data_IF_601358633494
#
_entry.id   IF_601358633494
#
_cell.length_a   1.000
_cell.length_b   1.000
_cell.length_c   1.000
_cell.angle_alpha   90.00
_cell.angle_beta   90.00
_cell.angle_gamma   90.00
#
_symmetry.space_group_name_H-M   'P 1'
#
loop_
_entity.id
_entity.type
_entity.pdbx_description
1 polymer ?
#
# COMPACT_ATOMS: atom_id res chain seq x y z
N UNK A 1 3.33 -21.43 -8.21
CA UNK A 1 3.10 -21.26 -7.04
C UNK A 1 1.59 -20.25 -7.41
N UNK A 2 1.06 -20.38 -6.51
CA UNK A 2 -0.21 -19.65 -5.96
C UNK A 2 -0.35 -18.48 -5.22
N UNK A 3 -1.52 -17.65 -5.55
CA UNK A 3 -1.41 -16.75 -4.80
C UNK A 3 -1.53 -16.73 -3.37
N UNK A 4 -1.50 -15.52 -2.60
CA UNK A 4 -2.03 -15.80 -0.86
C UNK A 4 -3.52 -15.69 -0.89
N UNK A 5 -4.07 -15.15 -1.42
CA UNK A 5 -5.87 -15.09 -1.24
C UNK A 5 -6.17 -16.68 -1.63
N UNK A 6 -5.66 -17.17 -2.61
CA UNK A 6 -6.09 -18.54 -3.24
C UNK A 6 -5.96 -19.88 -2.44
N UNK A 7 -4.64 -19.59 -1.70
CA UNK A 7 -4.01 -20.13 -0.77
C UNK A 7 -4.85 -20.41 0.41
N UNK A 8 -4.82 -19.06 0.84
CA UNK A 8 -5.88 -18.70 2.12
C UNK A 8 -7.37 -18.73 2.15
N UNK A 9 -8.07 -19.08 1.10
CA UNK A 9 -8.82 -18.60 0.66
C UNK A 9 -10.50 -18.95 1.45
N UNK A 10 -9.86 -19.93 2.07
CA UNK A 10 -11.29 -20.40 2.96
C UNK A 10 -11.33 -19.86 4.52
N UNK A 11 -10.13 -19.73 4.69
CA UNK A 11 -10.08 -18.78 6.03
C UNK A 11 -10.38 -17.74 5.70
N UNK A 12 -9.53 -16.68 5.04
CA UNK A 12 -10.32 -15.39 4.62
C UNK A 12 -11.81 -15.18 4.51
N UNK A 13 -12.54 -16.20 3.66
CA UNK A 13 -14.09 -15.90 3.69
C UNK A 13 -14.65 -16.54 5.05
N UNK A 14 -14.45 -16.84 6.15
CA UNK A 14 -15.05 -16.70 7.47
C UNK A 14 -15.16 -15.45 7.74
N UNK A 15 -14.34 -14.59 7.51
CA UNK A 15 -14.24 -12.87 8.53
C UNK A 15 -14.35 -11.92 7.04
N UNK A 16 -14.16 -12.66 5.96
CA UNK A 16 -13.76 -11.04 5.13
C UNK A 16 -14.79 -11.78 3.14
N UNK A 17 -15.66 -10.72 3.02
CA UNK A 17 -16.07 -10.65 1.95
C UNK A 17 -14.85 -10.72 0.56
N UNK A 18 -14.57 -12.17 0.04
CA UNK A 18 -13.55 -12.74 -0.56
C UNK A 18 -14.31 -12.82 -2.34
N UNK A 19 -13.98 -11.89 -3.24
CA UNK A 19 -14.71 -12.22 -4.30
C UNK A 19 -13.18 -12.16 -5.91
N UNK A 20 -13.68 -13.20 -6.83
CA UNK A 20 -12.64 -13.06 -7.89
C UNK A 20 -13.22 -11.96 -8.69
N UNK A 21 -12.15 -11.07 -9.15
CA UNK A 21 -12.65 -10.43 -10.28
C UNK A 21 -13.28 -10.45 -11.78
N UNK A 22 -14.02 -10.38 -12.30
CA UNK A 22 -14.52 -10.79 -13.84
C UNK A 22 -13.97 -10.01 -14.69
N UNK A 23 -13.15 -8.99 -15.14
CA UNK A 23 -12.49 -8.28 -15.89
C UNK A 23 -11.10 -7.46 -15.40
N UNK A 24 -10.59 -7.14 -16.44
CA UNK A 24 -9.19 -6.09 -16.47
C UNK A 24 -9.66 -5.43 -15.00
N UNK A 25 -10.58 -4.25 -14.72
CA UNK A 25 -10.85 -3.24 -14.22
C UNK A 25 -11.02 -3.67 -12.99
N UNK A 26 -11.30 -4.98 -12.27
CA UNK A 26 -11.44 -5.26 -11.46
C UNK A 26 -12.83 -5.67 -10.66
N UNK A 27 -13.57 -5.67 -12.22
CA UNK A 27 -15.03 -6.23 -11.81
C UNK A 27 -15.78 -6.89 -10.94
N UNK A 28 -16.61 -6.45 -10.06
CA UNK A 28 -16.98 -7.14 -9.11
C UNK A 28 -18.83 -6.64 -8.94
N UNK A 29 -19.36 -7.79 -8.23
CA UNK A 29 -20.57 -7.68 -7.89
C UNK A 29 -20.73 -8.49 -6.09
N UNK A 30 -21.22 -7.34 -5.44
CA UNK A 30 -21.25 -8.01 -4.17
C UNK A 30 -22.67 -7.54 -3.54
N UNK A 31 -23.41 -8.75 -3.37
CA UNK A 31 -24.52 -9.09 -2.95
C UNK A 31 -25.01 -8.27 -1.31
N UNK A 32 -26.17 -8.05 -1.60
CA UNK A 32 -26.55 -6.86 -0.09
C UNK A 32 -26.66 -7.93 0.56
N UNK A 33 -27.32 -9.39 0.75
CA UNK A 33 -27.40 -10.70 1.91
C UNK A 33 -26.33 -11.05 2.13
N UNK A 34 -25.11 -10.58 1.57
CA UNK A 34 -23.87 -11.65 2.12
C UNK A 34 -22.78 -10.33 2.64
N UNK A 35 -23.05 -9.12 2.38
CA UNK A 35 -22.71 -7.79 2.95
C UNK A 35 -23.31 -7.61 4.10
N UNK A 36 -24.85 -7.77 4.47
CA UNK A 36 -25.22 -7.92 5.49
C UNK A 36 -24.80 -8.42 6.70
N UNK A 37 -24.59 -10.16 5.94
CA UNK A 37 -24.51 -11.40 7.37
C UNK A 37 -23.00 -11.25 7.44
N UNK A 38 -22.39 -10.67 7.07
CA UNK A 38 -20.85 -9.89 7.64
C UNK A 38 -20.77 -8.58 8.24
N UNK A 39 -21.81 -7.80 7.87
CA UNK A 39 -22.16 -6.63 9.09
C UNK A 39 -22.94 -7.10 10.20
N UNK A 40 -23.28 -8.15 10.08
CA UNK A 40 -24.42 -8.33 11.51
C UNK A 40 -23.26 -9.23 12.34
N UNK A 41 -21.94 -9.96 11.93
CA UNK A 41 -21.34 -10.33 12.33
C UNK A 41 -19.67 -9.89 12.46
N UNK A 42 -19.69 -9.26 12.29
CA UNK A 42 -18.69 -7.78 12.76
C UNK A 42 -18.50 -6.74 12.64
N UNK A 43 -19.60 -6.24 12.28
CA UNK A 43 -19.86 -4.87 12.44
C UNK A 43 -18.90 -4.28 11.10
N UNK A 44 -18.19 -3.00 11.23
CA UNK A 44 -17.31 -2.64 10.02
C UNK A 44 -16.43 -3.07 9.80
N UNK A 45 -15.71 -4.32 10.72
CA UNK A 45 -14.60 -4.87 10.93
C UNK A 45 -14.09 -5.87 10.18
N UNK A 46 -14.26 -5.88 8.58
CA UNK A 46 -14.06 -6.90 7.61
C UNK A 46 -13.58 -5.65 6.49
N UNK A 47 -13.07 -6.98 5.62
CA UNK A 47 -12.66 -6.42 4.11
C UNK A 47 -13.22 -7.04 2.95
N UNK A 48 -13.25 -6.05 2.14
CA UNK A 48 -13.64 -6.46 0.61
C UNK A 48 -12.72 -6.63 -0.24
N UNK A 49 -11.86 -8.39 0.02
CA UNK A 49 -11.44 -8.90 -1.22
C UNK A 49 -11.51 -8.94 -2.43
N UNK A 50 -10.63 -8.12 -3.48
CA UNK A 50 -11.38 -8.25 -5.07
C UNK A 50 -9.77 -8.83 -5.59
N UNK A 51 -9.89 -10.08 -5.79
CA UNK A 51 -8.26 -10.87 -6.85
C UNK A 51 -8.63 -11.03 -7.87
N UNK A 52 -7.96 -10.89 -9.03
CA UNK A 52 -7.76 -11.43 -10.37
C UNK A 52 -7.16 -12.62 -10.57
N UNK A 53 -6.03 -12.63 -10.08
CA UNK A 53 -4.91 -13.97 -10.50
C UNK A 53 -4.66 -14.92 -9.19
N UNK A 54 -5.15 -16.04 -9.64
CA UNK A 54 -4.73 -17.12 -8.82
C UNK A 54 -3.58 -17.85 -8.71
N UNK A 55 -2.61 -17.10 -9.34
CA UNK A 55 -1.04 -17.57 -9.65
C UNK A 55 -0.23 -16.47 -9.05
N UNK A 56 -0.85 -15.25 -8.42
CA UNK A 56 0.08 -13.84 -8.25
C UNK A 56 -0.44 -13.38 -7.28
N UNK A 57 -0.23 -12.49 -6.42
CA UNK A 57 -1.18 -11.43 -5.39
C UNK A 57 -1.51 -9.82 -6.58
N UNK A 58 -2.62 -10.18 -7.22
CA UNK A 58 -3.26 -9.05 -7.70
C UNK A 58 -4.32 -8.68 -7.55
N UNK A 59 -4.36 -8.19 -6.36
CA UNK A 59 -5.99 -7.93 -5.56
C UNK A 59 -5.94 -6.70 -4.56
N UNK A 60 -7.16 -6.31 -4.67
CA UNK A 60 -7.80 -5.34 -3.10
C UNK A 60 -8.18 -5.58 -2.32
N UNK A 61 -7.40 -5.10 -1.27
CA UNK A 61 -7.88 -5.69 -0.10
C UNK A 61 -8.22 -4.09 1.01
N UNK A 62 -10.10 -3.76 0.51
CA UNK A 62 -10.47 -2.84 0.83
C UNK A 62 -11.35 -2.96 2.14
N UNK A 63 -10.77 -2.40 3.64
CA UNK A 63 -11.34 -2.45 4.70
C UNK A 63 -13.10 -1.15 4.53
N UNK A 64 -13.76 -1.97 5.25
CA UNK A 64 -15.36 -1.96 4.78
C UNK A 64 -15.51 -0.45 5.33
N UNK A 65 -15.06 -0.29 6.59
CA UNK A 65 -15.48 0.97 7.06
C UNK A 65 -15.28 2.38 6.41
N UNK A 66 -13.92 2.31 5.61
CA UNK A 66 -13.19 2.77 4.66
C UNK A 66 -14.14 3.64 3.53
N UNK A 67 -14.53 2.31 2.83
CA UNK A 67 -15.43 2.10 1.52
C UNK A 67 -16.77 2.27 1.36
N UNK A 68 -17.20 1.86 3.35
CA UNK A 68 -18.76 1.33 3.04
C UNK A 68 -19.73 2.66 2.58
N UNK A 69 -19.30 4.12 2.47
CA UNK A 69 -20.06 5.31 2.35
C UNK A 69 -20.50 5.56 0.38
N UNK A 70 -19.25 4.66 -0.01
CA UNK A 70 -19.89 3.79 -1.96
C UNK A 70 -20.45 2.65 -1.99
N UNK A 71 -21.00 1.96 -1.04
CA UNK A 71 -22.24 0.99 -0.68
C UNK A 71 -23.36 1.11 -0.63
N UNK A 72 -23.86 2.93 -1.13
CA UNK A 72 -25.37 3.08 -0.60
C UNK A 72 -26.48 2.02 -1.83
N UNK A 73 -27.50 1.98 -0.34
CA UNK A 73 -28.36 0.68 -0.94
C UNK A 73 -29.24 1.21 -2.18
N UNK A 74 -29.13 2.69 -2.53
CA UNK A 74 -30.01 3.15 -3.76
C UNK A 74 -29.08 3.27 -5.06
N UNK A 75 -27.88 2.79 -4.70
CA UNK A 75 -27.01 2.17 -5.80
C UNK A 75 -26.80 0.66 -6.22
N UNK A 76 -27.84 0.25 -5.55
CA UNK A 76 -28.34 -1.85 -6.03
C UNK A 76 -29.08 -1.95 -7.04
N UNK A 77 -28.62 -2.89 -8.15
CA UNK A 77 -29.21 -3.44 -9.24
C UNK A 77 -30.77 -4.01 -8.59
N UNK A 78 -31.45 -4.73 -9.46
CA UNK A 78 -32.44 -5.54 -9.35
C UNK A 78 -32.30 -6.52 -8.79
N UNK A 79 -31.00 -7.08 -8.89
CA UNK A 79 -30.83 -8.39 -7.98
C UNK A 79 -30.17 -8.40 -6.83
N UNK A 80 -30.20 -6.86 -6.31
CA UNK A 80 -29.78 -6.69 -4.99
C UNK A 80 -28.48 -6.79 -4.50
N UNK A 81 -27.92 -6.49 -5.75
CA UNK A 81 -26.11 -6.58 -5.75
C UNK A 81 -25.69 -4.76 -6.07
N UNK A 82 -24.18 -4.28 -5.09
CA UNK A 82 -24.01 -3.50 -6.08
C UNK A 82 -22.98 -3.74 -7.07
N UNK A 83 -22.71 -3.52 -8.40
CA UNK A 83 -21.68 -3.73 -9.25
C UNK A 83 -21.00 -2.91 -9.21
N UNK A 84 -19.85 -2.70 -9.61
CA UNK A 84 -18.68 -2.10 -9.21
C UNK A 84 -17.44 -2.48 -10.38
N UNK A 85 -16.40 -1.56 -10.13
CA UNK A 85 -14.98 -1.63 -10.56
C UNK A 85 -14.06 -0.78 -10.07
N UNK A 86 -12.76 -1.32 -10.12
CA UNK A 86 -11.52 -0.57 -9.86
C UNK A 86 -10.68 0.02 -10.85
N UNK A 87 -10.61 0.85 -11.72
CA UNK A 87 -9.71 1.10 -12.52
C UNK A 87 -9.18 2.51 -12.46
N UNK A 88 -7.53 2.63 -12.59
CA UNK A 88 -6.67 3.30 -12.10
C UNK A 88 -6.51 3.50 -10.56
N UNK A 89 -6.77 2.66 -9.86
CA UNK A 89 -6.61 2.50 -8.45
C UNK A 89 -8.52 3.31 -7.60
N UNK A 90 -9.05 4.04 -8.75
CA UNK A 90 -10.47 4.45 -8.13
C UNK A 90 -11.51 3.61 -8.46
N UNK A 91 -12.23 3.09 -7.04
CA UNK A 91 -13.19 2.53 -6.54
C UNK A 91 -14.86 3.08 -7.23
N UNK A 92 -15.59 2.62 -8.62
CA UNK A 92 -16.72 2.86 -8.56
C UNK A 92 -17.45 2.17 -8.32
N UNK A 93 -19.00 2.64 -8.04
CA UNK A 93 -20.78 1.59 -8.61
C UNK A 93 -20.92 2.13 -9.69
N UNK A 94 -21.13 0.88 -10.90
CA UNK A 94 -21.49 1.21 -12.27
C UNK A 94 -23.18 1.90 -11.74
N UNK A 95 -23.72 2.79 -12.51
CA UNK A 95 -24.94 3.20 -12.59
C UNK A 95 -25.24 4.09 -12.00
N UNK A 96 -24.47 5.19 -11.75
CA UNK A 96 -24.45 6.55 -11.06
C UNK A 96 -24.19 7.90 -11.96
N UNK A 97 -24.56 8.71 -12.37
CA UNK A 97 -23.71 9.79 -12.90
C UNK A 97 -23.02 10.45 -11.74
N UNK A 98 -23.76 10.85 -10.72
CA UNK A 98 -23.07 11.41 -9.55
C UNK A 98 -22.36 10.52 -8.14
N UNK A 99 -21.96 9.34 -8.83
CA UNK A 99 -20.87 7.92 -7.95
C UNK A 99 -19.12 8.76 -7.97
N UNK A 100 -19.20 9.32 -6.61
CA UNK A 100 -17.84 9.65 -6.17
C UNK A 100 -16.90 8.65 -6.14
N UNK A 101 -16.14 8.74 -7.29
CA UNK A 101 -14.70 7.66 -7.33
C UNK A 101 -14.17 7.60 -6.04
N UNK A 102 -13.86 6.76 -4.94
CA UNK A 102 -12.53 6.81 -4.35
C UNK A 102 -11.42 6.23 -4.53
N UNK A 103 -10.58 6.99 -3.99
CA UNK A 103 -9.16 6.39 -3.83
C UNK A 103 -8.97 5.41 -3.40
N UNK A 104 -8.02 3.88 -4.42
CA UNK A 104 -8.60 2.96 -3.04
C UNK A 104 -6.62 2.39 -3.02
N UNK A 105 -6.13 3.09 -3.96
CA UNK A 105 -4.10 3.09 -4.30
C UNK A 105 -3.69 2.50 -3.67
N UNK A 106 -3.74 2.59 -1.51
CA UNK A 106 -3.48 2.23 -0.60
C UNK A 106 -3.17 0.94 0.23
N UNK A 107 -4.47 0.34 -0.93
CA UNK A 107 -5.41 -1.28 -0.56
C UNK A 107 -4.93 -1.95 -1.69
N UNK A 108 -4.02 -1.75 -2.80
CA UNK A 108 -3.83 -3.05 -3.66
C UNK A 108 -2.77 -3.26 -3.04
N UNK A 109 -2.67 -4.82 -2.73
CA UNK A 109 -1.94 -5.82 -2.59
C UNK A 109 -1.50 -5.56 -0.94
N UNK A 110 -2.42 -4.57 -0.05
CA UNK A 110 -1.93 -4.21 1.25
C UNK A 110 -2.89 -5.48 1.94
N UNK A 111 -2.19 -6.20 2.42
CA UNK A 111 -3.10 -6.98 3.18
C UNK A 111 -3.18 -6.58 4.52
N UNK A 112 -2.37 -5.75 5.10
CA UNK A 112 -2.83 -5.22 6.24
C UNK A 112 -4.58 -4.88 6.87
N UNK A 113 -5.03 -4.68 6.23
CA UNK A 113 -6.44 -4.53 6.80
C UNK A 113 -6.95 -6.50 6.85
N UNK A 114 -6.70 -6.78 6.62
CA UNK A 114 -7.19 -8.44 6.66
C UNK A 114 -6.79 -9.03 8.22
N UNK A 115 -5.90 -8.17 8.73
CA UNK A 115 -5.88 -8.80 10.17
C UNK A 115 -6.90 -8.28 11.34
N UNK A 116 -8.27 -7.49 11.09
CA UNK A 116 -8.85 -6.47 12.00
C UNK A 116 -8.26 -5.49 13.09
N UNK A 117 -9.39 -4.58 14.14
CA UNK A 117 -8.34 -3.75 14.53
C UNK A 117 -7.87 -5.00 15.67
N UNK A 118 -8.38 -5.93 16.08
CA UNK A 118 -8.15 -6.49 16.95
C UNK A 118 -6.83 -7.13 16.88
N UNK A 119 -5.90 -7.17 15.78
CA UNK A 119 -4.53 -7.57 15.23
C UNK A 119 -3.64 -6.77 16.05
N UNK A 120 -4.02 -5.34 16.18
CA UNK A 120 -3.46 -4.44 17.10
C UNK A 120 -3.85 -4.25 18.40
N UNK A 121 -4.16 -5.35 19.41
CA UNK A 121 -4.11 -4.96 20.86
C UNK A 121 -2.71 -5.03 21.37
N UNK A 122 -2.45 -3.95 21.53
CA UNK A 122 -2.18 -2.96 22.45
C UNK A 122 -3.25 -2.13 22.68
N UNK A 123 -3.54 -1.77 23.97
CA UNK A 123 -5.14 -1.21 23.72
C UNK A 123 -4.34 0.17 23.86
N UNK A 124 -5.28 1.04 22.66
CA UNK A 124 -4.73 2.43 22.19
C UNK A 124 -5.75 2.93 23.19
N UNK A 125 -5.68 4.04 24.60
CA UNK A 125 -6.15 4.97 25.53
C UNK A 125 -7.24 5.55 24.62
N UNK A 126 -8.12 5.53 24.96
CA UNK A 126 -9.26 6.68 25.20
C UNK A 126 -8.05 8.22 25.01
N UNK A 127 -8.33 8.47 23.85
CA UNK A 127 -8.25 9.79 23.39
C UNK A 127 -9.04 10.81 24.09
N UNK A 128 -8.78 11.70 25.13
CA UNK A 128 -9.68 12.71 25.78
C UNK A 128 -9.86 13.71 24.68
N UNK A 129 -11.21 13.69 24.01
CA UNK A 129 -11.68 14.76 22.96
C UNK A 129 -11.43 16.07 23.11
N UNK A 130 -11.10 16.48 24.54
CA UNK A 130 -10.92 18.04 24.95
C UNK A 130 -9.18 18.67 24.03
N UNK A 131 -8.38 17.38 23.65
CA UNK A 131 -7.54 18.09 23.04
C UNK A 131 -7.28 17.99 21.65
N UNK A 132 -8.73 17.16 20.79
CA UNK A 132 -8.86 17.64 19.24
C UNK A 132 -9.88 18.46 18.92
N UNK A 133 -9.92 19.42 19.61
CA UNK A 133 -10.46 21.33 19.00
C UNK A 133 -8.99 21.74 19.27
N UNK A 134 -8.45 22.05 18.19
CA UNK A 134 -7.65 23.28 17.30
C UNK A 134 -7.55 22.58 15.98
N UNK A 135 -8.42 22.94 15.04
CA UNK A 135 -7.95 23.10 14.07
C UNK A 135 -6.87 24.78 13.48
N UNK A 136 -5.43 24.03 13.67
CA UNK A 136 -4.36 24.80 13.71
C UNK A 136 -3.18 24.65 14.95
N UNK A 137 -2.38 24.04 14.43
CA UNK A 137 -0.70 23.87 15.21
C UNK A 137 -0.90 23.41 16.99
N UNK A 138 -0.85 22.37 16.26
CA UNK A 138 -0.71 21.57 17.75
C UNK A 138 0.66 22.02 18.23
N UNK A 139 0.01 22.47 19.58
CA UNK A 139 1.55 23.29 20.87
C UNK A 139 2.78 22.50 20.78
N UNK A 140 4.19 23.07 20.47
CA UNK A 140 5.08 21.61 20.65
C UNK A 140 5.49 21.11 22.28
N UNK A 141 4.28 21.88 23.07
CA UNK A 141 4.56 21.25 24.46
C UNK A 141 3.37 20.43 24.86
N UNK A 142 2.15 20.55 23.68
CA UNK A 142 1.41 19.43 24.06
C UNK A 142 2.04 18.21 23.97
N UNK A 143 2.75 18.21 22.44
CA UNK A 143 2.76 16.74 22.03
C UNK A 143 4.44 16.28 23.04
N UNK A 144 4.59 16.77 23.82
CA UNK A 144 5.93 16.77 24.38
C UNK A 144 4.91 15.51 26.09
N UNK A 145 4.32 16.38 26.54
CA UNK A 145 3.17 15.77 27.50
C UNK A 145 2.69 14.43 26.85
N UNK A 146 2.16 14.15 25.76
CA UNK A 146 1.25 13.30 25.40
C UNK A 146 2.72 12.12 24.91
N UNK A 147 4.07 12.55 24.63
CA UNK A 147 5.16 11.39 24.16
C UNK A 147 5.52 11.05 25.72
N UNK A 148 5.26 11.55 26.86
CA UNK A 148 5.94 11.68 28.56
C UNK A 148 4.61 10.57 28.65
N UNK A 149 3.49 11.02 28.56
CA UNK A 149 2.06 9.79 28.85
C UNK A 149 2.14 8.09 28.09
N UNK A 150 2.51 8.38 26.88
CA UNK A 150 3.13 7.12 25.95
C UNK A 150 4.27 6.06 26.46
N UNK A 151 5.51 7.24 27.24
CA UNK A 151 6.82 6.77 27.44
C UNK A 151 6.29 5.67 28.58
N UNK A 152 5.81 6.26 29.43
CA UNK A 152 5.11 5.92 30.83
C UNK A 152 4.72 4.37 30.55
N UNK A 153 3.60 4.50 29.41
CA UNK A 153 2.77 3.41 29.67
C UNK A 153 3.63 2.30 28.53
N UNK A 154 4.93 2.34 27.50
CA UNK A 154 5.51 1.33 26.98
C UNK A 154 6.90 1.09 28.13
N UNK A 155 6.85 1.86 28.63
CA UNK A 155 8.05 1.76 29.73
C UNK A 155 8.44 -0.01 29.90
N UNK A 156 7.34 -0.72 30.36
CA UNK A 156 7.86 -1.89 30.74
C UNK A 156 6.94 -3.12 29.87
N UNK A 157 6.58 -2.99 29.01
CA UNK A 157 6.23 -3.47 27.59
C UNK A 157 7.29 -4.24 27.03
N UNK A 158 7.11 -5.88 27.12
CA UNK A 158 8.59 -6.04 26.18
C UNK A 158 7.80 -6.72 24.73
N UNK A 159 8.48 -6.08 24.00
CA UNK A 159 8.05 -6.20 22.28
C UNK A 159 7.58 -7.81 21.57
N UNK A 160 6.26 -8.32 21.75
CA UNK A 160 6.73 -9.46 21.02
C UNK A 160 6.68 -9.92 19.19
N UNK A 161 7.66 -10.95 18.82
CA UNK A 161 8.36 -11.42 17.62
C UNK A 161 7.30 -11.61 16.85
N UNK A 162 6.53 -11.05 15.47
CA UNK A 162 5.45 -11.37 14.89
C UNK A 162 6.55 -11.75 13.70
N UNK A 163 6.28 -13.20 13.25
CA UNK A 163 7.07 -13.35 11.41
C UNK A 163 6.05 -12.98 10.44
N UNK A 164 6.93 -12.41 9.64
CA UNK A 164 5.95 -11.84 8.42
C UNK A 164 6.85 -12.80 7.03
N UNK A 165 5.85 -13.58 6.51
CA UNK A 165 6.46 -13.91 4.95
C UNK A 165 5.70 -13.43 3.86
N UNK A 166 7.24 -12.35 3.18
CA UNK A 166 6.53 -11.88 2.03
C UNK A 166 7.12 -12.08 0.66
N UNK A 167 6.35 -11.86 -0.27
CA UNK A 167 6.84 -12.67 -1.64
C UNK A 167 7.67 -11.30 -1.64
N UNK A 168 8.95 -11.59 -2.80
CA UNK A 168 9.68 -10.15 -3.13
C UNK A 168 10.13 -10.51 -4.68
N UNK A 169 9.83 -9.74 -5.67
CA UNK A 169 10.24 -9.68 -7.30
C UNK A 169 11.66 -9.72 -7.30
N UNK A 170 12.08 -11.19 -7.65
CA UNK A 170 13.28 -11.62 -7.52
C UNK A 170 14.38 -10.52 -8.49
N UNK A 171 15.64 -10.17 -7.94
CA UNK A 171 16.25 -9.15 -8.68
C UNK A 171 17.23 -9.21 -8.96
N UNK A 172 18.07 -9.62 -10.32
CA UNK A 172 19.16 -9.66 -10.42
C UNK A 172 19.98 -8.89 -9.69
N UNK A 173 21.01 -8.64 -8.57
CA UNK A 173 21.42 -7.57 -8.04
C UNK A 173 22.85 -7.78 -8.51
N UNK A 174 23.20 -8.51 -9.79
CA UNK A 174 24.21 -8.41 -10.42
C UNK A 174 24.71 -7.15 -11.19
N UNK A 175 23.28 -6.69 -11.62
CA UNK A 175 23.35 -5.54 -12.81
C UNK A 175 23.46 -4.46 -11.69
N UNK A 176 22.72 -3.95 -10.46
CA UNK A 176 22.37 -3.43 -9.99
C UNK A 176 23.97 -3.24 -8.82
N UNK A 177 24.46 -4.08 -8.32
CA UNK A 177 25.72 -4.08 -8.14
C UNK A 177 27.34 -3.11 -9.24
N UNK A 178 26.96 -3.98 -10.16
CA UNK A 178 28.07 -3.02 -11.66
C UNK A 178 27.92 -1.91 -11.37
N UNK A 179 26.13 -1.14 -11.15
CA UNK A 179 26.13 -0.05 -11.96
C UNK A 179 26.58 0.99 -10.20
N UNK A 180 26.15 0.59 -9.53
CA UNK A 180 27.02 1.10 -7.81
C UNK A 180 27.98 1.63 -7.93
N UNK A 181 28.86 0.50 -8.57
CA UNK A 181 30.30 0.39 -8.47
C UNK A 181 31.32 1.33 -9.50
N UNK A 182 30.09 1.32 -10.97
CA UNK A 182 30.51 2.33 -12.31
C UNK A 182 29.97 4.10 -11.86
N UNK A 183 29.19 3.96 -10.85
CA UNK A 183 28.88 5.34 -10.10
C UNK A 183 29.47 5.78 -9.01
N UNK A 184 30.66 4.70 -8.55
CA UNK A 184 31.00 4.98 -7.27
C UNK A 184 30.66 5.55 -6.60
N UNK A 185 29.52 5.15 -6.34
CA UNK A 185 28.90 4.76 -4.80
C UNK A 185 27.88 6.37 -4.73
N UNK A 186 28.06 7.34 -5.98
CA UNK A 186 27.46 8.31 -5.99
C UNK A 186 25.58 8.63 -6.70
N UNK A 187 25.06 9.24 -6.02
CA UNK A 187 23.83 10.10 -6.08
C UNK A 187 23.41 10.40 -7.48
N UNK A 188 22.88 9.74 -8.53
CA UNK A 188 23.27 10.36 -9.55
C UNK A 188 21.35 11.74 -9.49
N UNK A 189 20.98 11.92 -8.61
CA UNK A 189 20.40 12.78 -8.21
C UNK A 189 20.79 14.16 -7.32
N UNK A 190 21.53 14.00 -6.64
CA UNK A 190 22.03 15.16 -5.36
C UNK A 190 23.55 15.18 -5.52
N UNK A 191 23.88 14.01 -6.41
CA UNK A 191 25.66 14.40 -6.10
C UNK A 191 26.11 13.47 -4.74
N UNK A 192 25.46 13.41 -3.59
CA UNK A 192 25.98 12.77 -2.69
C UNK A 192 26.68 11.51 -2.34
N UNK A 193 27.91 10.74 -1.64
CA UNK A 193 28.06 10.21 -1.93
C UNK A 193 27.73 8.84 -0.66
N UNK A 194 27.32 7.77 -0.78
CA UNK A 194 27.06 6.83 -0.36
C UNK A 194 27.32 6.65 1.10
N UNK A 195 27.30 6.07 3.08
CA UNK A 195 27.48 6.00 3.90
C UNK A 195 28.17 4.63 3.76
N UNK A 196 29.01 4.92 4.56
CA UNK A 196 30.05 3.20 5.30
C UNK A 196 28.91 2.76 6.32
N UNK A 197 29.06 1.33 5.89
CA UNK A 197 28.18 0.21 6.42
C UNK A 197 29.26 0.12 7.58
N UNK A 198 28.74 -1.01 8.78
CA UNK A 198 29.64 -1.89 9.39
C UNK A 198 30.38 -2.53 9.47
N UNK A 199 30.54 -2.70 7.76
CA UNK A 199 31.41 -3.96 7.26
C UNK A 199 32.58 -3.73 6.19
N UNK A 200 32.35 -1.92 6.37
CA UNK A 200 33.34 -0.72 5.86
C UNK A 200 33.13 -1.16 4.29
N UNK A 201 31.74 -1.01 3.56
CA UNK A 201 31.35 -1.10 2.15
C UNK A 201 30.54 0.21 2.10
N UNK A 202 29.79 1.19 1.17
CA UNK A 202 29.62 1.90 0.71
C UNK A 202 28.34 1.50 0.49
N UNK A 203 27.11 1.99 1.22
CA UNK A 203 25.94 1.80 0.86
C UNK A 203 24.86 2.74 0.19
N UNK A 204 24.54 2.24 -0.97
CA UNK A 204 23.60 3.36 -1.67
C UNK A 204 22.60 2.50 -1.97
N UNK A 205 21.73 2.86 -2.94
CA UNK A 205 20.13 2.02 -3.20
C UNK A 205 20.05 2.33 -4.97
N UNK A 206 19.84 1.54 -5.55
CA UNK A 206 19.16 1.47 -6.78
C UNK A 206 17.37 1.30 -7.03
N UNK A 207 17.62 2.83 -8.05
CA UNK A 207 15.85 2.68 -8.23
C UNK A 207 15.22 2.08 -9.62
N UNK A 208 14.21 1.48 -9.84
CA UNK A 208 13.82 1.73 -10.96
C UNK A 208 13.13 2.61 -11.68
N UNK A 209 12.98 3.13 -12.27
CA UNK A 209 12.38 4.80 -12.82
C UNK A 209 11.16 3.96 -13.36
N UNK A 210 10.84 3.11 -14.33
CA UNK A 210 10.18 1.79 -14.44
C UNK A 210 9.75 0.61 -13.23
N UNK A 211 8.94 1.42 -12.30
CA UNK A 211 8.55 0.21 -11.57
C UNK A 211 8.78 -1.49 -11.55
N UNK A 212 9.51 -2.32 -11.20
CA UNK A 212 9.07 -3.64 -11.93
C UNK A 212 8.04 -4.45 -11.36
N UNK A 213 7.21 -3.76 -10.78
CA UNK A 213 5.56 -4.35 -10.64
C UNK A 213 4.73 -4.14 -11.81
N UNK A 214 5.59 -3.26 -12.21
CA UNK A 214 4.68 -3.04 -14.37
C UNK A 214 4.73 -4.00 -15.08
N UNK A 215 5.94 -5.29 -14.84
CA UNK A 215 6.06 -6.09 -15.37
C UNK A 215 6.31 -6.15 -17.27
N UNK A 216 6.68 -5.20 -17.25
CA UNK A 216 7.00 -4.39 -18.46
C UNK A 216 8.77 -5.53 -19.01
N UNK A 217 9.00 -5.19 -20.62
CA UNK A 217 9.90 -6.08 -20.99
C UNK A 217 11.20 -4.88 -20.25
N UNK A 218 12.53 -5.14 -20.23
CA UNK A 218 13.28 -4.10 -20.18
C UNK A 218 13.57 -3.57 -18.78
N UNK A 219 12.75 -3.54 -17.89
CA UNK A 219 12.13 -2.69 -16.65
C UNK A 219 13.68 -3.36 -15.38
N UNK A 220 14.34 -4.72 -16.13
CA UNK A 220 15.58 -5.29 -14.90
C UNK A 220 17.09 -4.33 -15.71
N UNK A 221 16.59 -3.73 -16.69
CA UNK A 221 18.11 -3.13 -17.39
C UNK A 221 18.43 -2.15 -17.00
N UNK A 222 20.23 -1.78 -17.16
CA UNK A 222 20.71 -0.98 -16.62
C UNK A 222 20.21 0.48 -17.24
N UNK A 223 19.44 0.68 -17.69
CA UNK A 223 18.90 1.79 -18.75
C UNK A 223 17.41 2.59 -17.95
N UNK A 224 16.84 1.40 -16.84
CA UNK A 224 15.70 1.84 -16.54
C UNK A 224 16.58 1.72 -14.17
N UNK A 225 17.78 1.59 -14.49
CA UNK A 225 18.07 1.77 -12.66
C UNK A 225 18.87 3.20 -13.26
N UNK A 226 18.63 3.80 -11.59
CA UNK A 226 19.30 4.91 -11.51
C UNK A 226 19.83 4.56 -9.62
N UNK A 227 21.05 5.06 -9.59
CA UNK A 227 21.76 4.78 -8.67
C UNK A 227 21.64 5.72 -7.38
N UNK A 228 20.81 5.95 -6.41
CA UNK A 228 20.00 7.22 -5.39
C UNK A 228 20.68 6.64 -4.08
N UNK A 229 20.59 8.20 -3.23
CA UNK A 229 20.64 8.13 -1.80
C UNK A 229 19.94 7.47 -1.08
N UNK A 230 19.77 7.04 0.17
CA UNK A 230 18.48 6.57 0.81
C UNK A 230 17.29 7.79 0.97
N UNK A 231 17.36 8.86 0.99
CA UNK A 231 16.74 10.18 0.89
C UNK A 231 16.32 10.36 -0.61
N UNK A 232 16.83 10.74 -1.42
CA UNK A 232 16.45 10.77 -2.89
C UNK A 232 15.85 9.24 -2.74
N UNK A 233 16.11 8.46 -2.91
CA UNK A 233 14.90 7.06 -3.16
C UNK A 233 13.85 7.57 -1.97
N UNK A 234 13.61 8.00 -1.06
CA UNK A 234 12.37 7.56 -0.70
C UNK A 234 11.65 9.16 -0.84
N UNK A 235 12.09 10.42 -1.32
CA UNK A 235 11.88 11.50 -2.11
C UNK A 235 11.23 10.63 -3.86
N UNK A 236 11.77 9.90 -3.87
CA UNK A 236 11.30 8.76 -5.72
C UNK A 236 9.76 8.44 -5.48
N UNK A 237 9.57 7.37 -4.33
CA UNK A 237 8.24 7.05 -3.73
C UNK A 237 7.34 7.80 -3.13
N UNK A 238 7.46 9.20 -2.42
CA UNK A 238 6.77 9.65 -1.88
C UNK A 238 6.79 11.14 -2.11
N UNK A 239 7.73 11.61 -2.66
CA UNK A 239 7.66 12.83 -2.78
C UNK A 239 6.59 13.47 -4.11
N UNK A 240 6.18 14.62 -4.30
CA UNK A 240 5.93 15.11 -5.67
C UNK A 240 6.84 15.05 -6.51
N UNK A 241 7.05 13.96 -7.04
CA UNK A 241 8.13 13.92 -7.94
C UNK A 241 7.87 14.38 -9.54
N UNK A 242 8.58 14.96 -10.50
CA UNK A 242 7.86 15.30 -12.14
C UNK A 242 9.36 14.25 -12.88
N UNK A 243 9.01 13.42 -13.63
CA UNK A 243 9.76 12.86 -14.44
C UNK A 243 9.86 13.77 -15.66
N UNK A 244 11.32 13.96 -16.34
CA UNK A 244 11.19 14.12 -17.74
C UNK A 244 12.06 13.46 -18.84
N UNK A 245 10.86 13.12 -19.77
CA UNK A 245 11.84 12.41 -20.77
C UNK A 245 12.77 13.24 -21.66
N UNK A 246 14.20 13.04 -21.85
CA UNK A 246 15.23 13.54 -22.18
C UNK A 246 15.38 13.54 -23.52
N UNK A 247 14.53 13.05 -24.41
CA UNK A 247 14.85 12.45 -25.82
C UNK A 247 14.84 11.24 -26.01
N UNK A 248 13.95 10.97 -27.63
CA UNK A 248 13.63 9.30 -27.76
C UNK A 248 14.02 8.08 -27.60
N UNK A 249 15.62 8.44 -26.77
CA UNK A 249 16.80 8.03 -26.55
C UNK A 249 17.65 8.07 -25.48
N UNK A 250 17.29 8.56 -24.49
CA UNK A 250 17.98 8.97 -23.26
C UNK A 250 17.10 8.97 -22.18
N UNK A 251 17.30 8.27 -20.89
CA UNK A 251 16.66 8.03 -19.70
C UNK A 251 15.83 9.44 -19.06
N UNK A 252 14.49 9.33 -18.50
CA UNK A 252 13.94 9.93 -17.65
C UNK A 252 14.52 10.15 -16.31
N UNK A 253 14.94 11.10 -15.80
CA UNK A 253 16.25 12.17 -15.03
C UNK A 253 15.04 12.65 -13.98
N UNK A 254 14.61 12.88 -12.92
CA UNK A 254 14.35 13.14 -12.02
C UNK A 254 15.09 14.73 -11.88
N UNK A 255 14.18 15.49 -11.68
CA UNK A 255 15.42 17.13 -11.36
C UNK A 255 15.25 17.07 -9.90
N UNK A 256 16.17 17.79 -9.59
CA UNK A 256 17.17 17.78 -8.05
C UNK A 256 16.23 18.94 -6.95
#
# INVERSE_FOLDING_TARGET
MTSYIQQNKDELRKRHYVRKAGSRDYWFDFTYKKMQSFQEKHGDDFSLVLYKSTLVDDCYVLPFSEVKNVFADNLLDERKRWIGYISKDILHIVRHPNSKGVSVASYFNNFEPLWGKDAHEIDEPEIDETLDNIDGELQIGNLHKLIEKFNKRFHEVKPKKKGVISERISRPGAISNYIKRLRNYTCEICGEKGFEQKNGNLYIEAHHIIELHELIPNSYCSDNIVVVCPTCHRKLHYGDVKYHNLNDNQIIRPLA
#
